data_IF_629735449959
#
_entry.id   IF_629735449959
#
_cell.length_a   1.000
_cell.length_b   1.000
_cell.length_c   1.000
_cell.angle_alpha   90.00
_cell.angle_beta   90.00
_cell.angle_gamma   90.00
#
_symmetry.space_group_name_H-M   'P 1'
#
loop_
_entity.id
_entity.type
_entity.pdbx_description
1 polymer ?
#
# COMPACT_ATOMS: atom_id res chain seq x y z
N UNK A 1 0.52 -11.79 -27.46
CA UNK A 1 0.64 -10.20 -27.02
C UNK A 1 0.68 -9.75 -25.67
N UNK A 2 0.88 -9.18 -25.19
CA UNK A 2 0.70 -8.50 -23.56
C UNK A 2 -0.56 -8.38 -23.32
N UNK A 3 -1.11 -8.91 -22.07
CA UNK A 3 -2.69 -8.37 -21.88
C UNK A 3 -2.24 -7.89 -20.17
N UNK A 4 -0.92 -7.54 -19.44
CA UNK A 4 -1.34 -7.08 -18.45
C UNK A 4 0.22 -6.89 -17.96
N UNK A 5 0.77 -5.30 -17.72
CA UNK A 5 1.92 -5.58 -16.86
C UNK A 5 1.92 -4.70 -15.33
N UNK A 6 2.63 -5.43 -14.78
CA UNK A 6 2.74 -5.52 -13.13
C UNK A 6 3.89 -4.38 -13.30
N UNK A 7 3.81 -3.49 -12.13
CA UNK A 7 4.94 -2.19 -12.07
C UNK A 7 5.17 -1.72 -10.70
N UNK A 8 6.07 -1.92 -10.05
CA UNK A 8 6.49 -1.14 -8.93
C UNK A 8 6.55 0.01 -8.70
N UNK A 9 6.50 0.90 -7.70
CA UNK A 9 5.89 2.06 -7.51
C UNK A 9 7.64 2.70 -7.46
N UNK A 10 8.44 2.68 -6.42
CA UNK A 10 9.35 2.95 -5.48
C UNK A 10 10.95 2.62 -6.24
N UNK A 11 10.93 4.06 -7.31
CA UNK A 11 12.50 3.51 -7.93
C UNK A 11 12.01 2.53 -9.24
N UNK A 12 10.96 2.75 -9.85
CA UNK A 12 10.74 1.70 -11.42
C UNK A 12 9.19 2.78 -11.80
N UNK A 13 8.01 2.77 -11.02
CA UNK A 13 7.20 3.75 -11.85
C UNK A 13 7.79 5.17 -11.88
N UNK A 14 8.57 5.07 -10.45
CA UNK A 14 9.03 7.01 -9.90
C UNK A 14 10.59 6.99 -10.27
N UNK A 15 11.22 7.94 -10.21
CA UNK A 15 12.40 8.24 -10.51
C UNK A 15 13.14 8.68 -9.07
N UNK A 16 14.24 8.70 -8.85
CA UNK A 16 14.68 9.03 -7.49
C UNK A 16 14.11 10.42 -6.50
N UNK A 17 13.74 11.22 -7.13
CA UNK A 17 12.59 12.19 -6.61
C UNK A 17 11.03 11.97 -6.56
N UNK A 18 11.01 10.87 -6.76
CA UNK A 18 9.65 10.25 -6.61
C UNK A 18 8.61 11.15 -7.35
N UNK A 19 8.93 10.87 -8.38
CA UNK A 19 8.27 11.57 -9.46
C UNK A 19 7.84 10.54 -10.57
N UNK A 20 6.67 10.17 -11.16
CA UNK A 20 6.59 9.75 -12.59
C UNK A 20 6.58 11.09 -13.51
N UNK A 21 7.54 10.67 -14.30
CA UNK A 21 7.85 11.54 -15.77
C UNK A 21 6.99 11.53 -16.80
N UNK A 22 6.57 12.64 -17.16
CA UNK A 22 5.43 12.41 -18.33
C UNK A 22 6.01 11.84 -19.59
N UNK A 23 6.93 11.60 -19.70
CA UNK A 23 6.98 10.09 -20.79
C UNK A 23 6.61 9.29 -20.20
N UNK A 24 6.99 9.19 -18.86
CA UNK A 24 6.41 7.25 -18.38
C UNK A 24 4.81 7.54 -18.23
N UNK A 25 4.18 8.50 -18.20
CA UNK A 25 2.87 8.53 -17.74
C UNK A 25 2.02 8.29 -19.77
N UNK A 26 2.73 8.84 -20.27
CA UNK A 26 2.28 8.78 -21.99
C UNK A 26 2.49 7.41 -22.41
N UNK A 27 3.28 6.79 -22.30
CA UNK A 27 3.66 5.29 -22.63
C UNK A 27 2.94 4.54 -21.80
N UNK A 28 2.57 4.73 -20.51
CA UNK A 28 0.95 3.73 -19.34
C UNK A 28 -0.08 4.25 -20.08
N UNK A 29 -0.23 5.58 -20.53
CA UNK A 29 -1.81 5.72 -21.43
C UNK A 29 -1.96 5.05 -22.46
N UNK A 30 -0.80 5.31 -23.65
CA UNK A 30 -0.70 4.11 -24.69
C UNK A 30 -1.20 3.05 -24.89
N UNK A 31 -0.15 1.99 -23.57
CA UNK A 31 -0.51 0.78 -22.97
C UNK A 31 -1.94 -0.23 -22.55
N UNK A 32 -2.63 1.62 -22.08
CA UNK A 32 -4.03 1.14 -21.51
C UNK A 32 -4.92 1.34 -22.80
N UNK A 33 -4.60 2.36 -23.32
CA UNK A 33 -5.69 2.45 -25.06
C UNK A 33 -5.36 1.54 -25.65
N UNK A 34 -4.53 0.58 -25.67
CA UNK A 34 -4.46 -0.67 -26.36
C UNK A 34 -4.23 -2.02 -25.55
N UNK A 35 -5.56 -1.59 -24.34
CA UNK A 35 -6.54 -2.71 -23.31
C UNK A 35 -5.22 -3.75 -23.00
N UNK A 36 -4.38 -2.92 -22.84
CA UNK A 36 -3.35 -4.01 -21.66
C UNK A 36 -3.44 -3.42 -19.95
N UNK A 37 -3.79 -3.94 -19.06
CA UNK A 37 -3.77 -3.82 -18.01
C UNK A 37 -2.59 -3.22 -17.47
N UNK A 38 -2.54 -2.10 -16.78
CA UNK A 38 -1.24 -1.66 -16.10
C UNK A 38 -1.40 -1.40 -14.51
N UNK A 39 -1.15 -2.64 -13.80
CA UNK A 39 -1.13 -3.07 -12.39
C UNK A 39 0.04 -2.42 -11.67
N UNK A 40 -0.39 -1.52 -10.71
CA UNK A 40 0.04 -1.27 -9.84
C UNK A 40 0.91 -2.23 -8.38
N UNK A 41 1.55 -2.45 -8.72
CA UNK A 41 2.38 -3.64 -7.10
C UNK A 41 3.74 -2.75 -6.57
N UNK A 42 2.63 -2.69 -4.95
CA UNK A 42 4.03 -2.12 -4.14
C UNK A 42 4.45 -2.47 -2.64
N UNK A 43 5.32 -2.75 -2.08
CA UNK A 43 5.25 -2.12 -0.41
C UNK A 43 4.59 -1.51 0.18
N UNK A 44 3.84 -0.74 -0.22
CA UNK A 44 3.26 1.26 0.23
C UNK A 44 1.94 0.55 0.72
N UNK A 45 1.09 1.17 1.23
CA UNK A 45 0.04 0.94 1.74
C UNK A 45 -0.95 1.02 0.66
N UNK A 46 -2.16 0.60 0.50
CA UNK A 46 -3.18 0.62 -0.65
C UNK A 46 -4.09 1.84 -0.85
N UNK A 47 -4.04 2.71 0.61
CA UNK A 47 -3.95 4.47 -0.09
C UNK A 47 -3.26 4.41 -0.97
N UNK A 48 -1.71 4.65 -0.83
CA UNK A 48 -0.75 5.24 -1.09
C UNK A 48 -0.48 5.06 -2.52
N UNK A 49 -0.95 3.39 -2.73
CA UNK A 49 -0.32 2.85 -4.73
C UNK A 49 -2.05 3.27 -5.18
N UNK A 50 -3.17 3.70 -4.41
CA UNK A 50 -3.89 3.98 -5.15
C UNK A 50 -4.40 5.52 -5.65
N UNK A 51 -3.30 6.31 -5.10
CA UNK A 51 -2.72 7.62 -5.41
C UNK A 51 -2.65 7.77 -6.22
N UNK A 52 -1.07 6.95 -6.43
CA UNK A 52 -0.70 6.53 -7.82
C UNK A 52 -1.41 6.44 -8.97
N UNK A 53 -1.97 5.28 -8.70
CA UNK A 53 -3.42 5.03 -10.02
C UNK A 53 -4.36 6.03 -10.58
N UNK A 54 -4.65 6.74 -9.85
CA UNK A 54 -5.70 8.10 -9.72
C UNK A 54 -4.66 9.12 -10.55
N UNK A 55 -3.61 9.43 -10.18
CA UNK A 55 -2.69 10.06 -10.72
C UNK A 55 -2.18 9.76 -12.43
N UNK A 56 -2.28 8.65 -12.71
CA UNK A 56 -1.82 8.39 -13.59
C UNK A 56 -2.88 7.43 -14.74
N UNK A 57 -4.07 7.15 -14.22
CA UNK A 57 -4.69 6.70 -14.75
C UNK A 57 -3.99 4.74 -15.31
N UNK A 58 -3.40 4.11 -14.22
CA UNK A 58 -3.22 2.76 -14.64
C UNK A 58 -4.86 2.18 -14.44
N UNK A 59 -4.67 0.77 -14.42
CA UNK A 59 -5.92 -0.14 -14.46
C UNK A 59 -6.20 -0.14 -13.20
N UNK A 60 -7.58 0.10 -12.71
CA UNK A 60 -8.08 -0.06 -11.09
C UNK A 60 -7.74 -0.99 -10.11
N UNK A 61 -6.99 -2.27 -10.79
CA UNK A 61 -6.37 -3.22 -9.95
C UNK A 61 -5.26 -3.19 -9.06
N UNK A 62 -4.67 -2.67 -8.19
CA UNK A 62 -3.64 -2.71 -7.25
C UNK A 62 -3.02 -3.73 -6.43
N UNK A 63 -1.80 -4.43 -6.30
CA UNK A 63 -1.37 -4.96 -5.06
C UNK A 63 -0.37 -4.16 -4.08
N UNK A 64 -0.58 -4.48 -3.39
CA UNK A 64 -0.16 -3.54 -2.02
C UNK A 64 0.67 -4.29 -0.41
N UNK A 65 1.01 -3.68 0.21
CA UNK A 65 1.39 -4.53 1.49
C UNK A 65 2.39 -5.52 1.16
N UNK A 66 3.39 -5.35 0.45
CA UNK A 66 3.76 -6.52 -0.36
C UNK A 66 3.48 -7.67 -1.02
N UNK A 67 1.87 -7.41 -1.46
CA UNK A 67 1.62 -8.78 -1.76
C UNK A 67 0.55 -9.49 -1.02
N UNK A 68 0.41 -8.74 0.10
CA UNK A 68 -0.06 -9.15 0.94
C UNK A 68 -2.14 -8.76 0.71
N UNK A 69 -1.92 -7.80 -0.14
CA UNK A 69 -3.62 -7.41 -0.28
C UNK A 69 -3.54 -7.20 -2.01
N UNK A 70 -4.69 -7.91 -2.51
CA UNK A 70 -5.34 -7.35 -4.14
C UNK A 70 -6.34 -6.52 -3.39
N UNK A 71 -6.76 -5.17 -4.89
CA UNK A 71 -7.84 -5.11 -4.87
C UNK A 71 -7.86 -4.20 -5.81
N UNK A 72 -9.74 -4.17 -6.22
CA UNK A 72 -10.44 -3.36 -7.19
C UNK A 72 -10.92 -2.08 -6.92
N UNK A 73 -10.45 -1.20 -7.62
CA UNK A 73 -10.68 0.21 -6.97
C UNK A 73 -11.40 0.82 -7.49
N UNK A 74 -12.04 -0.03 -8.84
CA UNK A 74 -13.47 0.56 -9.55
C UNK A 74 -14.49 -0.29 -8.59
N UNK A 75 -14.15 -1.32 -8.13
CA UNK A 75 -15.64 -2.21 -7.62
C UNK A 75 -15.62 -1.84 -6.23
N UNK A 76 -14.47 -1.57 -5.25
CA UNK A 76 -14.32 -1.26 -4.34
C UNK A 76 -14.46 -2.63 -3.11
N UNK A 77 -13.21 -3.49 -4.13
CA UNK A 77 -13.80 -5.22 -3.86
C UNK A 77 -12.07 -5.70 -3.33
N UNK A 78 -12.42 -6.34 -2.40
CA UNK A 78 -10.31 -6.92 -1.78
C UNK A 78 -10.70 -8.24 -2.78
N UNK A 79 -9.65 -8.36 -3.94
CA UNK A 79 -9.55 -9.53 -4.37
C UNK A 79 -8.81 -10.62 -3.67
N UNK A 80 -7.92 -10.22 -3.21
CA UNK A 80 -6.75 -11.14 -1.92
C UNK A 80 -6.85 -10.07 -0.55
N UNK A 81 -6.53 -11.24 0.16
CA UNK A 81 -6.02 -10.45 2.03
C UNK A 81 -5.17 -12.01 1.96
N UNK A 82 -4.07 -11.36 2.85
CA UNK A 82 -3.23 -12.24 3.45
C UNK A 82 -2.91 -11.70 4.64
N UNK A 83 -3.77 -11.92 5.73
CA UNK A 83 -3.43 -10.97 7.30
C UNK A 83 -2.41 -12.42 7.85
N UNK A 84 -1.92 -10.99 8.97
CA UNK A 84 -0.77 -11.59 9.99
C UNK A 84 -1.65 -12.02 10.49
N UNK A 85 -1.41 -13.54 11.63
CA UNK A 85 -1.94 -13.79 12.36
C UNK A 85 -2.15 -12.32 13.84
N UNK A 86 -3.04 -12.17 14.22
CA UNK A 86 -3.17 -11.13 15.37
C UNK A 86 -1.93 -11.46 16.33
N UNK A 87 -1.86 -12.64 16.90
CA UNK A 87 -1.01 -13.02 18.05
C UNK A 87 -0.19 -12.53 17.62
N UNK A 88 0.82 -13.18 16.33
CA UNK A 88 1.97 -12.29 15.84
C UNK A 88 2.18 -10.82 15.97
N UNK A 89 0.90 -9.91 15.47
CA UNK A 89 0.81 -9.00 15.39
C UNK A 89 1.47 -8.18 17.18
N UNK A 90 0.24 -8.72 18.07
CA UNK A 90 0.76 -8.14 19.48
C UNK A 90 1.83 -8.90 19.80
N UNK A 91 2.56 -9.83 19.50
CA UNK A 91 3.94 -10.14 19.91
C UNK A 91 4.93 -8.76 19.43
N UNK A 92 4.85 -8.44 18.46
CA UNK A 92 5.55 -7.62 17.34
C UNK A 92 5.03 -6.19 18.51
N UNK A 93 3.82 -5.69 18.60
CA UNK A 93 3.81 -4.30 19.20
C UNK A 93 4.21 -4.18 20.34
N UNK A 94 4.32 -5.65 21.41
CA UNK A 94 4.57 -5.57 22.66
C UNK A 94 6.48 -5.19 22.34
N UNK A 95 6.87 -6.06 21.64
CA UNK A 95 8.44 -5.99 21.41
C UNK A 95 8.99 -4.84 21.06
N UNK A 96 8.00 -4.09 19.95
CA UNK A 96 8.33 -2.35 19.66
C UNK A 96 8.30 -1.72 20.79
N UNK A 97 7.04 -1.69 21.96
CA UNK A 97 6.91 -0.93 22.92
C UNK A 97 8.50 -1.10 23.83
N UNK A 98 9.13 -2.40 24.13
CA UNK A 98 10.20 -2.91 25.02
C UNK A 98 11.20 -2.38 24.39
N UNK A 99 11.51 -2.01 23.20
CA UNK A 99 12.74 -1.62 22.51
C UNK A 99 12.70 -0.62 22.11
N UNK A 100 11.66 -0.06 22.05
CA UNK A 100 11.84 1.33 21.46
C UNK A 100 11.62 2.10 20.09
N UNK A 101 11.09 0.59 19.15
CA UNK A 101 11.32 0.19 18.14
C UNK A 101 9.92 1.51 17.41
N UNK A 102 9.87 1.56 16.18
CA UNK A 102 8.49 2.37 15.17
C UNK A 102 8.06 0.81 14.26
N UNK A 103 6.71 0.63 14.70
CA UNK A 103 6.15 -0.14 13.81
C UNK A 103 4.63 0.17 13.62
N UNK A 104 4.74 -0.10 11.89
CA UNK A 104 3.33 0.42 11.03
C UNK A 104 2.33 -0.66 10.52
N UNK A 105 1.57 -0.64 11.04
CA UNK A 105 0.22 -1.38 10.21
C UNK A 105 -0.48 -1.28 9.58
N UNK A 106 -0.51 -1.89 8.43
CA UNK A 106 -1.69 -1.77 6.98
C UNK A 106 -3.08 -2.43 7.80
N UNK A 107 -3.97 -1.73 7.23
CA UNK A 107 -5.01 -2.73 7.40
C UNK A 107 -6.22 -2.22 6.39
N UNK A 108 -6.97 -2.39 5.63
CA UNK A 108 -7.83 -1.81 4.60
C UNK A 108 -6.96 -0.74 3.71
N UNK A 109 -7.57 0.53 3.59
CA UNK A 109 -6.14 1.23 2.93
C UNK A 109 -5.70 2.43 4.29
N UNK A 110 -5.52 2.04 4.88
CA UNK A 110 -5.24 2.29 6.41
C UNK A 110 -4.09 2.46 6.53
N UNK A 111 -3.47 2.92 7.33
CA UNK A 111 -2.11 2.97 7.92
C UNK A 111 -1.69 3.76 9.07
N UNK A 112 -1.44 2.68 10.55
CA UNK A 112 -1.34 3.08 11.48
C UNK A 112 -0.35 2.92 12.28
N UNK A 113 0.48 3.97 13.08
CA UNK A 113 2.04 3.31 13.66
C UNK A 113 2.19 4.40 15.10
N UNK A 114 2.85 3.64 15.57
CA UNK A 114 2.98 3.75 16.98
C UNK A 114 3.90 5.55 17.18
N UNK A 115 4.39 5.98 16.13
CA UNK A 115 5.38 7.08 16.03
C UNK A 115 5.71 7.11 14.66
N UNK A 116 5.51 8.73 14.58
CA UNK A 116 5.65 8.94 12.64
C UNK A 116 7.06 9.04 12.90
N UNK A 117 7.33 9.04 11.84
CA UNK A 117 9.04 9.12 11.07
C UNK A 117 8.86 10.62 10.24
N UNK A 118 8.10 10.95 9.53
CA UNK A 118 8.41 12.17 9.28
C UNK A 118 6.73 13.35 9.53
N UNK A 119 6.72 14.47 9.56
CA UNK A 119 5.70 15.44 9.86
C UNK A 119 4.34 15.21 9.31
N UNK A 120 4.40 14.78 8.16
CA UNK A 120 3.29 14.17 7.25
C UNK A 120 2.85 12.93 7.27
N UNK A 121 3.24 12.44 8.63
CA UNK A 121 2.45 10.86 8.88
C UNK A 121 1.83 10.88 10.49
N UNK A 122 2.19 12.25 10.85
CA UNK A 122 1.44 12.59 12.23
C UNK A 122 0.33 12.19 12.41
N UNK A 123 -0.85 12.49 11.13
CA UNK A 123 -1.83 11.81 11.42
C UNK A 123 -2.15 10.52 12.00
N UNK A 124 -1.41 9.92 11.67
CA UNK A 124 -1.27 8.38 11.80
C UNK A 124 -0.72 7.54 13.10
N UNK A 125 -0.04 8.61 13.49
CA UNK A 125 0.60 8.23 14.88
C UNK A 125 -1.11 7.87 16.11
N UNK A 126 -0.61 6.45 16.65
CA UNK A 126 -1.88 6.13 17.32
C UNK A 126 -1.22 5.21 18.56
N UNK A 127 -1.99 5.51 19.56
CA UNK A 127 -1.53 4.75 21.09
C UNK A 127 -1.30 3.35 21.07
N UNK A 128 -0.57 2.59 21.54
CA UNK A 128 -0.25 1.08 21.74
C UNK A 128 -1.80 0.46 21.88
N UNK A 129 -2.72 0.82 22.76
CA UNK A 129 -3.51 0.16 22.79
C UNK A 129 -4.85 0.19 21.57
N UNK A 130 -4.29 1.67 20.83
CA UNK A 130 -5.18 1.03 19.49
C UNK A 130 -4.84 0.46 18.31
N UNK A 131 -3.31 0.23 18.64
CA UNK A 131 -2.44 -0.93 18.02
C UNK A 131 -3.00 -1.89 18.15
N UNK A 132 -2.90 -2.39 19.78
CA UNK A 132 -3.47 -3.26 19.97
C UNK A 132 -4.80 -3.91 19.56
N UNK A 133 -5.86 -3.10 19.12
CA UNK A 133 -7.33 -3.21 18.84
C UNK A 133 -6.86 -3.60 17.77
N UNK A 134 -6.46 -2.81 16.56
CA UNK A 134 -6.12 -2.57 15.59
C UNK A 134 -5.77 -4.23 14.78
N UNK A 135 -4.46 -4.55 15.71
CA UNK A 135 -4.20 -6.00 15.40
C UNK A 135 -5.74 -7.16 15.85
N UNK A 136 -6.29 -6.89 16.59
CA UNK A 136 -7.70 -7.95 16.94
C UNK A 136 -8.72 -7.87 16.21
N UNK A 137 -9.09 -6.55 16.10
CA UNK A 137 -10.48 -6.04 14.95
C UNK A 137 -9.98 -6.14 13.60
N UNK A 138 -9.27 -6.14 13.51
CA UNK A 138 -8.89 -5.28 11.78
C UNK A 138 -7.72 -6.83 10.81
N UNK A 139 -7.61 -6.96 9.57
CA UNK A 139 -7.02 -7.88 9.12
C UNK A 139 -5.93 -6.84 8.26
N UNK A 140 -5.03 -7.09 9.54
CA UNK A 140 -3.74 -6.39 9.29
C UNK A 140 -2.90 -7.14 8.39
N UNK A 141 -2.21 -6.47 7.46
CA UNK A 141 -1.55 -7.05 6.21
C UNK A 141 0.31 -6.38 6.56
#
# INVERSE_FOLDING_TARGET
MIKAVFIDIDETLTNSQREVTEKTKLEIKKCVENGVKIILTSGRSRREAMDFQEQIGTSPYIVSSNGASAYDAENGVEIYNERIDPQMVLQLIKHSRENGYRIKLNYKDLLVMNEAAYPDEKDKEVSYEELERVAVEEQVV
#
